data_IF_447390957522
#
_entry.id   IF_447390957522
#
_cell.length_a   1.000
_cell.length_b   1.000
_cell.length_c   1.000
_cell.angle_alpha   90.00
_cell.angle_beta   90.00
_cell.angle_gamma   90.00
#
_symmetry.space_group_name_H-M   'P 1'
#
loop_
_entity.id
_entity.type
_entity.pdbx_description
1 polymer ?
#
# COMPACT_ATOMS: atom_id res chain seq x y z
N UNK A 1 -16.47 -1.05 8.98
CA UNK A 1 -15.08 -1.20 7.85
C UNK A 1 -14.22 0.16 7.99
N UNK A 2 -15.24 1.55 8.25
CA UNK A 2 -14.48 2.78 7.85
C UNK A 2 -13.58 2.88 9.14
N UNK A 3 -13.39 2.24 9.81
CA UNK A 3 -12.26 2.95 10.85
C UNK A 3 -10.78 2.19 10.72
N UNK A 4 -10.82 1.49 9.92
CA UNK A 4 -9.67 0.27 9.35
C UNK A 4 -9.31 1.85 8.47
N UNK A 5 -9.57 2.40 7.67
CA UNK A 5 -9.23 3.17 6.43
C UNK A 5 -8.91 4.68 6.99
N UNK A 6 -9.58 5.08 8.28
CA UNK A 6 -8.84 6.23 9.11
C UNK A 6 -8.36 5.98 9.81
N UNK A 7 -7.64 5.00 10.41
CA UNK A 7 -6.45 4.14 11.35
C UNK A 7 -5.45 4.61 10.11
N UNK A 8 -5.60 3.85 9.17
CA UNK A 8 -4.23 3.92 8.07
C UNK A 8 -4.38 5.51 7.26
N UNK A 9 -5.15 6.34 7.71
CA UNK A 9 -5.00 7.59 6.81
C UNK A 9 -5.06 7.32 4.95
N UNK A 10 -5.85 6.15 4.77
CA UNK A 10 -6.68 6.39 3.34
C UNK A 10 -7.69 7.45 3.00
N UNK A 11 -6.90 8.40 2.13
CA UNK A 11 -7.95 9.49 1.84
C UNK A 11 -7.95 9.50 0.44
N UNK A 12 -7.62 8.87 -0.37
CA UNK A 12 -7.56 8.22 -1.69
C UNK A 12 -7.58 6.84 -2.21
N UNK A 13 -8.75 6.20 -2.68
CA UNK A 13 -9.09 4.76 -3.31
C UNK A 13 -8.65 4.52 -4.91
N UNK A 14 -7.49 3.75 -5.41
CA UNK A 14 -7.19 2.27 -4.24
C UNK A 14 -6.08 3.17 -3.52
N UNK A 15 -5.98 2.75 -2.58
CA UNK A 15 -4.53 2.92 -1.45
C UNK A 15 -3.56 0.94 -1.61
N UNK A 16 -2.18 0.81 -1.72
CA UNK A 16 -1.67 -0.19 -0.83
C UNK A 16 -0.74 0.43 0.17
N UNK A 17 -0.69 -0.21 1.11
CA UNK A 17 0.32 -0.65 2.36
C UNK A 17 1.39 -1.78 2.30
N UNK A 18 2.13 -1.94 2.32
CA UNK A 18 3.18 -2.95 2.85
C UNK A 18 3.36 -3.28 4.45
N UNK A 19 3.35 -4.30 5.05
CA UNK A 19 3.40 -4.36 6.55
C UNK A 19 4.83 -5.40 6.45
N UNK A 20 5.75 -5.10 7.29
CA UNK A 20 6.55 -6.07 7.91
C UNK A 20 6.43 -6.13 9.69
N UNK A 21 6.80 -7.49 10.30
CA UNK A 21 6.92 -7.42 11.66
C UNK A 21 5.53 -6.00 12.21
N UNK A 22 4.32 -5.76 11.44
CA UNK A 22 3.42 -4.71 12.37
C UNK A 22 3.81 -3.57 11.84
N UNK A 23 4.93 -3.79 11.63
CA UNK A 23 4.95 -2.21 10.86
C UNK A 23 4.42 -1.52 9.54
N UNK A 24 4.58 -0.29 9.14
CA UNK A 24 4.20 0.31 7.43
C UNK A 24 5.08 0.26 6.98
N UNK A 25 5.96 -0.42 5.86
CA UNK A 25 7.39 -0.45 5.64
C UNK A 25 7.24 0.48 4.10
N UNK A 26 6.00 0.62 3.54
CA UNK A 26 6.01 1.15 2.20
C UNK A 26 4.18 1.53 1.72
N UNK A 27 4.03 2.30 1.25
CA UNK A 27 2.89 2.83 0.97
C UNK A 27 2.46 3.49 -0.75
N UNK A 28 1.21 3.24 -0.81
CA UNK A 28 1.39 3.91 -2.78
C UNK A 28 -0.35 3.89 -2.65
N UNK A 29 -0.52 5.16 -3.28
CA UNK A 29 -1.76 5.89 -3.57
C UNK A 29 -1.99 6.53 -5.38
N UNK A 30 -3.52 5.62 -5.80
CA UNK A 30 -3.87 5.92 -6.91
C UNK A 30 -3.86 5.05 -7.86
N UNK A 31 -4.80 5.24 -8.82
CA UNK A 31 -4.44 4.10 -10.11
C UNK A 31 -3.68 4.10 -10.54
N UNK A 32 -3.03 2.65 -11.06
CA UNK A 32 -1.77 2.09 -11.53
C UNK A 32 -2.35 1.07 -12.39
N UNK A 33 -1.58 0.49 -13.28
CA UNK A 33 -2.05 -0.73 -13.96
C UNK A 33 -1.45 -1.73 -12.68
N UNK A 34 -2.21 -3.22 -13.17
CA UNK A 34 -1.49 -4.24 -12.55
C UNK A 34 0.01 -4.68 -12.53
N UNK A 35 0.70 -4.34 -13.94
CA UNK A 35 2.22 -4.42 -13.61
C UNK A 35 3.06 -3.61 -12.95
N UNK A 36 2.63 -2.25 -13.14
CA UNK A 36 3.06 -1.47 -12.13
C UNK A 36 3.40 -1.45 -10.72
N UNK A 37 2.27 -2.19 -10.25
CA UNK A 37 1.87 -2.36 -8.74
C UNK A 37 2.61 -4.47 -8.51
N UNK A 38 2.51 -5.03 -9.07
CA UNK A 38 3.40 -6.14 -9.17
C UNK A 38 4.71 -5.37 -8.89
N UNK A 39 5.39 -4.97 -10.38
CA UNK A 39 6.36 -4.41 -10.27
C UNK A 39 6.93 -3.90 -8.66
N UNK A 40 6.37 -2.68 -8.34
CA UNK A 40 6.44 -1.91 -6.82
C UNK A 40 6.30 -2.71 -5.75
N UNK A 41 5.42 -3.67 -5.70
CA UNK A 41 5.44 -4.98 -4.76
C UNK A 41 6.52 -5.59 -4.27
N UNK A 42 6.83 -6.22 -5.81
CA UNK A 42 8.34 -7.02 -5.73
C UNK A 42 9.89 -6.19 -5.43
N UNK A 43 10.05 -5.07 -6.03
CA UNK A 43 10.60 -3.82 -5.32
C UNK A 43 10.53 -3.64 -3.99
N UNK A 44 10.13 -3.54 -2.96
CA UNK A 44 9.44 -3.10 -1.66
C UNK A 44 9.84 -3.61 -0.77
N UNK A 45 9.45 -5.77 -0.84
CA UNK A 45 9.47 -7.08 -0.29
C UNK A 45 11.22 -7.28 -0.73
N UNK A 46 11.91 -7.05 -1.58
CA UNK A 46 13.50 -6.95 -1.93
C UNK A 46 14.64 -6.37 -1.24
N UNK A 47 14.08 -5.29 -0.51
CA UNK A 47 14.82 -4.56 0.28
C UNK A 47 15.05 -4.84 2.12
#
# INVERSE_FOLDING_TARGET
HQEVGAQHHIRSIPTLAIFKGGKEVARISGARSAADLAHWVRAEISK
#
